data_IF_492648532136
#
_entry.id   IF_492648532136
#
_cell.length_a   1.000
_cell.length_b   1.000
_cell.length_c   1.000
_cell.angle_alpha   90.00
_cell.angle_beta   90.00
_cell.angle_gamma   90.00
#
_symmetry.space_group_name_H-M   'P 1'
#
loop_
_entity.id
_entity.type
_entity.pdbx_description
1 polymer ?
#
# COMPACT_ATOMS: atom_id res chain seq x y z
N UNK A 1 -1.99 -7.03 1.27
CA UNK A 1 -1.78 -6.06 0.53
C UNK A 1 -3.14 -5.05 0.21
N UNK A 2 -4.07 -4.15 1.10
CA UNK A 2 -5.55 -3.95 1.28
C UNK A 2 -5.21 -2.68 0.63
N UNK A 3 -4.32 -1.52 1.57
CA UNK A 3 -4.33 -0.35 1.94
C UNK A 3 -4.79 0.27 0.20
N UNK A 4 -4.07 -0.36 -0.71
CA UNK A 4 -4.02 0.41 -2.42
C UNK A 4 -5.82 -0.18 -2.78
N UNK A 5 -6.80 -0.26 -2.29
CA UNK A 5 -8.52 -0.11 -2.50
C UNK A 5 -9.10 0.69 -2.05
N UNK A 6 -8.74 1.82 -1.18
CA UNK A 6 -8.57 3.25 -0.62
C UNK A 6 -8.21 4.01 -1.80
N UNK A 7 -9.22 5.05 -1.56
CA UNK A 7 -9.35 6.31 -2.68
C UNK A 7 -7.94 7.24 -1.99
N UNK A 8 -7.08 8.03 -2.51
CA UNK A 8 -6.17 8.91 -2.10
C UNK A 8 -6.97 9.62 -1.00
N UNK A 9 -7.96 9.92 -1.28
CA UNK A 9 -8.78 10.93 -0.23
C UNK A 9 -9.54 9.98 1.18
N UNK A 10 -9.21 8.87 0.87
CA UNK A 10 -9.87 8.04 2.03
C UNK A 10 -8.63 7.85 3.10
N UNK A 11 -7.60 7.23 2.24
CA UNK A 11 -6.51 6.65 3.08
C UNK A 11 -5.83 7.61 3.95
N UNK A 12 -5.87 8.96 4.50
CA UNK A 12 -5.61 9.58 5.64
C UNK A 12 -6.65 9.40 6.74
N UNK A 13 -7.56 8.82 6.63
CA UNK A 13 -9.01 8.41 7.50
C UNK A 13 -8.23 7.32 7.95
N UNK A 14 -8.38 6.41 6.96
CA UNK A 14 -8.13 5.07 7.57
C UNK A 14 -6.72 4.53 8.00
N UNK A 15 -5.67 5.37 7.63
CA UNK A 15 -4.33 4.87 8.38
C UNK A 15 -4.82 5.29 9.53
N UNK A 16 -4.88 6.77 9.88
CA UNK A 16 -5.49 7.15 11.64
C UNK A 16 -6.39 6.17 12.23
N UNK A 17 -7.15 5.79 11.71
CA UNK A 17 -8.09 4.27 12.39
C UNK A 17 -7.34 3.45 12.58
N UNK A 18 -6.29 3.02 11.98
CA UNK A 18 -5.36 1.78 11.96
C UNK A 18 -4.60 2.22 13.48
N UNK A 19 -3.96 3.29 12.94
CA UNK A 19 -3.30 4.09 14.24
C UNK A 19 -3.61 4.01 15.26
N UNK A 20 -5.17 4.68 15.26
CA UNK A 20 -5.75 4.97 16.57
C UNK A 20 -6.29 3.84 17.13
N UNK A 21 -6.33 2.06 16.42
CA UNK A 21 -6.51 1.12 17.11
C UNK A 21 -5.21 0.34 17.66
N UNK A 22 -4.05 0.70 16.94
CA UNK A 22 -2.93 -0.02 17.11
C UNK A 22 -2.29 0.38 18.41
N UNK A 23 -1.32 -0.55 19.96
CA UNK A 23 -0.90 0.08 21.02
C UNK A 23 0.48 0.51 20.09
N UNK A 24 1.17 -0.20 18.98
CA UNK A 24 2.42 0.61 19.22
C UNK A 24 2.46 1.27 17.48
N UNK A 25 1.15 1.45 17.15
CA UNK A 25 1.67 1.76 15.66
C UNK A 25 1.04 0.43 14.54
N UNK A 26 1.01 0.38 12.96
CA UNK A 26 1.00 0.10 12.21
C UNK A 26 2.08 -0.38 10.91
N UNK A 27 1.91 -1.71 10.64
CA UNK A 27 2.80 -2.21 9.48
C UNK A 27 1.94 -2.72 8.08
N UNK A 28 2.58 -1.84 7.14
CA UNK A 28 1.12 -2.19 6.24
C UNK A 28 2.30 -2.43 4.94
N UNK A 29 1.78 -3.96 4.64
CA UNK A 29 3.01 -4.30 3.17
C UNK A 29 1.95 -3.68 2.03
N UNK A 30 2.39 -3.31 1.32
CA UNK A 30 1.32 -2.96 -0.24
C UNK A 30 2.19 -2.70 -1.72
N UNK A 31 1.78 -3.08 -2.71
CA UNK A 31 2.55 -3.21 -3.51
C UNK A 31 2.96 -2.00 -4.31
N UNK A 32 4.57 -1.52 -5.15
CA UNK A 32 4.96 -0.62 -5.83
C UNK A 32 4.49 -0.46 -7.21
N UNK A 33 3.65 0.47 -7.42
CA UNK A 33 3.20 0.50 -8.44
C UNK A 33 4.16 1.39 -9.75
N UNK A 34 4.79 -0.14 -10.39
CA UNK A 34 5.79 0.12 -11.07
C UNK A 34 5.16 -1.01 -12.22
N UNK A 35 5.58 -0.34 -13.56
CA UNK A 35 4.94 -0.81 -15.39
C UNK A 35 5.82 -2.18 -15.25
N UNK A 36 7.11 -2.64 -14.83
CA UNK A 36 7.96 -3.74 -14.95
C UNK A 36 6.63 -5.03 -14.04
N UNK A 37 6.41 -4.75 -13.02
CA UNK A 37 5.81 -5.29 -11.99
C UNK A 37 4.13 -5.72 -12.75
N UNK A 38 3.72 -4.76 -13.47
CA UNK A 38 2.73 -4.60 -13.99
C UNK A 38 2.59 -5.37 -15.44
N UNK A 39 3.84 -5.53 -16.15
CA UNK A 39 4.05 -6.21 -17.29
C UNK A 39 3.86 -7.73 -16.96
N UNK A 40 4.78 -8.15 -16.05
CA UNK A 40 5.35 -8.94 -15.91
C UNK A 40 3.90 -10.00 -14.86
N UNK A 41 3.33 -9.51 -14.05
CA UNK A 41 2.04 -10.09 -13.27
C UNK A 41 0.83 -10.03 -14.67
N UNK A 42 0.62 -9.17 -15.78
CA UNK A 42 -0.29 -9.28 -17.06
C UNK A 42 0.83 -10.69 -17.97
N UNK A 43 1.69 -10.78 -18.25
CA UNK A 43 1.96 -12.30 -18.76
C UNK A 43 1.69 -13.46 -17.82
N UNK A 44 2.38 -12.98 -16.61
CA UNK A 44 2.47 -14.62 -15.66
C UNK A 44 0.80 -14.82 -15.24
N UNK A 45 -0.11 -13.74 -15.69
CA UNK A 45 -1.32 -14.61 -15.04
C UNK A 45 -2.13 -14.86 -16.82
N UNK A 46 -1.67 -14.39 -17.85
CA UNK A 46 -2.23 -15.14 -19.15
C UNK A 46 -1.84 -15.90 -19.43
N UNK A 47 -0.50 -16.57 -19.28
CA UNK A 47 0.41 -17.61 -19.65
C UNK A 47 -0.14 -18.67 -18.25
N UNK A 48 -0.36 -18.56 -17.23
CA UNK A 48 -0.66 -19.68 -15.97
C UNK A 48 -1.87 -20.06 -15.49
N UNK A 49 -2.84 -18.60 -15.96
CA UNK A 49 -4.52 -18.94 -15.03
C UNK A 49 -5.18 -18.81 -16.72
N UNK A 50 -6.15 -19.37 -16.07
CA UNK A 50 -7.00 -19.63 -16.81
C UNK A 50 -8.25 -18.87 -16.49
N UNK A 51 -8.31 -18.23 -15.35
CA UNK A 51 -9.44 -17.90 -14.41
C UNK A 51 -9.59 -16.12 -14.58
N UNK A 52 -10.47 -15.68 -15.58
CA UNK A 52 -11.17 -14.10 -15.46
C UNK A 52 -10.64 -13.56 -15.16
N UNK A 53 -10.94 -13.46 -13.62
CA UNK A 53 -10.95 -12.74 -12.74
C UNK A 53 -9.34 -12.28 -12.27
N UNK A 54 -8.90 -13.39 -11.95
CA UNK A 54 -7.40 -13.11 -11.93
C UNK A 54 -6.80 -12.14 -13.04
N UNK A 55 -6.73 -12.64 -14.47
CA UNK A 55 -6.25 -11.75 -14.95
C UNK A 55 -6.20 -10.57 -15.26
N UNK A 56 -7.58 -9.91 -14.54
CA UNK A 56 -7.90 -8.44 -14.50
C UNK A 56 -7.44 -7.79 -13.09
N UNK A 57 -7.79 -8.27 -12.32
CA UNK A 57 -7.80 -7.89 -10.83
C UNK A 57 -6.15 -8.09 -10.68
N UNK A 58 -5.41 -9.06 -10.97
CA UNK A 58 -3.93 -8.80 -10.49
C UNK A 58 -3.22 -7.88 -11.48
N UNK A 59 -3.43 -7.66 -12.35
CA UNK A 59 -2.86 -6.56 -12.86
C UNK A 59 -3.08 -4.93 -12.49
N UNK A 60 -4.92 -5.42 -11.72
CA UNK A 60 -5.69 -3.92 -11.62
C UNK A 60 -4.74 -3.97 -10.42
N UNK A 61 -4.92 -4.18 -9.17
CA UNK A 61 -3.84 -4.40 -7.77
C UNK A 61 -2.14 -3.65 -8.04
N UNK A 62 -1.58 -3.81 -9.26
CA UNK A 62 -0.48 -3.29 -9.46
C UNK A 62 -0.53 -2.19 -9.72
N UNK A 63 -1.68 -1.68 -10.40
CA UNK A 63 -1.93 -0.40 -11.19
C UNK A 63 -2.55 1.02 -9.76
N UNK A 64 -3.21 -0.41 -8.91
CA UNK A 64 -3.37 0.65 -7.60
C UNK A 64 -2.57 0.61 -6.83
N UNK A 65 -1.44 0.16 -6.76
CA UNK A 65 -0.15 0.12 -5.36
C UNK A 65 0.17 1.63 -5.55
N UNK A 66 1.25 1.83 -4.53
CA UNK A 66 1.58 2.97 -4.12
C UNK A 66 2.74 3.71 -5.06
N UNK A 67 3.07 4.65 -5.50
CA UNK A 67 4.44 5.20 -5.78
C UNK A 67 4.90 5.86 -4.37
N UNK A 68 6.11 6.11 -4.29
CA UNK A 68 6.61 7.01 -3.34
C UNK A 68 5.87 8.32 -3.16
N UNK A 69 5.47 9.06 -4.03
CA UNK A 69 5.25 10.33 -4.32
C UNK A 69 3.32 10.30 -3.36
N UNK A 70 2.89 8.93 -3.33
CA UNK A 70 1.98 8.86 -2.64
C UNK A 70 1.86 9.00 -1.38
N UNK A 71 3.04 7.80 -1.00
CA UNK A 71 3.60 7.87 0.71
C UNK A 71 4.03 9.45 0.78
N UNK A 72 4.40 10.44 0.16
CA UNK A 72 5.00 11.53 0.30
C UNK A 72 3.42 12.36 1.17
N UNK A 73 3.17 12.36 -0.01
CA UNK A 73 1.65 13.40 0.69
C UNK A 73 0.85 12.43 1.53
N UNK A 74 0.76 10.78 1.73
CA UNK A 74 0.09 10.31 3.21
C UNK A 74 0.87 11.08 3.88
N UNK A 75 2.38 10.70 4.11
CA UNK A 75 3.33 11.45 5.00
C UNK A 75 2.71 13.27 6.02
N UNK A 76 2.53 14.00 4.75
CA UNK A 76 2.41 15.20 4.87
C UNK A 76 0.94 15.47 5.60
N UNK A 77 0.05 14.77 5.86
CA UNK A 77 -1.33 14.25 6.46
C UNK A 77 -0.98 14.75 7.73
N UNK A 78 -2.17 15.83 8.60
CA UNK A 78 -2.07 15.66 10.02
C UNK A 78 -2.36 14.36 10.68
N UNK A 79 -1.43 14.34 11.46
CA UNK A 79 -1.49 13.15 12.34
C UNK A 79 -0.82 11.78 11.54
N UNK A 80 0.24 11.69 10.24
CA UNK A 80 0.63 10.71 10.16
C UNK A 80 2.17 11.52 9.36
N UNK A 81 2.64 12.27 10.19
CA UNK A 81 4.29 13.14 10.03
C UNK A 81 5.09 11.61 10.34
N UNK A 82 5.38 10.90 11.25
CA UNK A 82 5.60 10.22 11.46
C UNK A 82 5.63 8.54 10.46
N UNK A 83 5.41 9.13 9.48
CA UNK A 83 5.09 7.31 8.15
C UNK A 83 6.54 7.26 7.74
N UNK A 84 6.70 6.45 7.46
CA UNK A 84 8.00 6.24 7.37
C UNK A 84 7.90 4.82 5.96
N UNK A 85 8.76 4.54 4.83
CA UNK A 85 8.32 3.40 4.18
C UNK A 85 10.06 3.16 3.60
N UNK A 86 9.98 1.52 3.52
CA UNK A 86 10.94 1.09 2.63
C UNK A 86 10.62 0.32 1.26
N UNK A 87 11.45 0.33 0.42
CA UNK A 87 11.40 -0.45 -0.63
C UNK A 87 11.33 -2.29 -0.32
N UNK A 88 10.65 -3.36 -0.95
CA UNK A 88 11.01 -4.50 -0.79
C UNK A 88 10.71 -5.04 -1.92
N UNK A 89 11.83 -6.61 -1.98
CA UNK A 89 11.60 -7.20 -3.07
C UNK A 89 10.19 -7.85 -3.75
N UNK A 90 10.21 -8.20 -5.22
CA UNK A 90 8.83 -8.21 -5.26
C UNK A 90 8.13 -6.79 -5.51
N UNK A 91 8.57 -5.90 -5.72
CA UNK A 91 7.87 -4.04 -6.26
C UNK A 91 7.16 -4.30 -4.55
N UNK A 92 7.14 -4.10 -3.71
CA UNK A 92 6.77 -4.05 -2.56
C UNK A 92 7.08 -2.86 -1.92
N UNK A 93 6.07 -2.09 -0.93
CA UNK A 93 6.74 -0.81 -0.17
C UNK A 93 5.92 -1.56 1.62
N UNK A 94 7.15 -1.85 2.96
CA UNK A 94 6.99 -1.52 3.90
C UNK A 94 6.78 -0.26 4.35
N UNK A 95 5.46 -0.39 4.51
CA UNK A 95 5.02 1.22 5.72
C UNK A 95 5.04 1.23 6.99
N UNK A 96 5.49 1.99 7.47
CA UNK A 96 5.46 1.63 8.79
C UNK A 96 4.49 3.46 9.43
N UNK A 97 3.73 3.04 10.34
CA UNK A 97 3.54 4.39 11.00
C UNK A 97 3.12 4.17 12.49
N UNK A 98 4.42 4.53 13.35
CA UNK A 98 4.34 4.52 14.81
C UNK A 98 3.09 4.72 15.26
N UNK A 99 2.52 4.15 16.43
CA UNK A 99 1.69 4.71 17.45
C UNK A 99 2.16 5.94 18.16
N UNK A 100 0.78 6.73 18.37
CA UNK A 100 1.13 7.71 19.79
C UNK A 100 2.06 7.28 20.17
N UNK A 101 2.59 7.56 21.14
CA UNK A 101 3.18 7.77 22.73
C UNK A 101 1.75 7.40 23.31
N UNK A 102 1.17 6.61 23.79
CA UNK A 102 0.50 6.36 25.21
C UNK A 102 1.25 6.80 25.85
N UNK A 103 1.32 7.62 26.63
CA UNK A 103 1.55 8.19 28.10
C UNK A 103 0.87 7.37 28.78
N UNK A 104 1.06 5.83 29.10
CA UNK A 104 0.35 5.39 30.47
C UNK A 104 1.19 4.86 31.65
#
# INVERSE_FOLDING_TARGET
LFTHHFSQGQLPTVYRAMVGAARHGVVVNDLHRHWLAWVGIWMATRLFSRNRMIRHDAPLSVRRGFRAADLQRLRAEPGLGRLRWMWRPLFRYLILVPGGCHAG
#
